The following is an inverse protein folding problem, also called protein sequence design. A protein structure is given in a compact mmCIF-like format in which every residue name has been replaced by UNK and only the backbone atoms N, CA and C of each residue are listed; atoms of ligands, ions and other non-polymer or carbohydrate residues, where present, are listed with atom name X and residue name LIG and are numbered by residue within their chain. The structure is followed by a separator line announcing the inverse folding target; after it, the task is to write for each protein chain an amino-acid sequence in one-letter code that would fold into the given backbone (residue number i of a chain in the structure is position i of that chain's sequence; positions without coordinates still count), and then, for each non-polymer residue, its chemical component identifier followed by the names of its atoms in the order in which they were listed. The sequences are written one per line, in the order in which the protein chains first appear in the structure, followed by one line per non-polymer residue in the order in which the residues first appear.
data_IF_337772384568
#
_entry.id   IF_337772384568
#
_cell.length_a   1.000
_cell.length_b   1.000
_cell.length_c   1.000
_cell.angle_alpha   90.00
_cell.angle_beta   90.00
_cell.angle_gamma   90.00
#
_symmetry.space_group_name_H-M   'P 1'
#
loop_
_entity.id
_entity.type
_entity.pdbx_description
1 polymer ?
#
# COMPACT_ATOMS: atom_id res chain seq x y z
N UNK A 1 16.60 15.07 -20.44
CA UNK A 1 15.63 14.80 -21.51
C UNK A 1 14.91 14.15 -20.70
N UNK A 2 13.55 13.99 -21.19
CA UNK A 2 12.43 13.10 -20.71
C UNK A 2 12.70 11.72 -20.30
N UNK A 3 12.75 11.51 -19.05
CA UNK A 3 12.88 10.02 -18.64
C UNK A 3 12.16 9.03 -19.24
N UNK A 4 10.77 9.04 -19.81
CA UNK A 4 10.14 8.09 -20.56
C UNK A 4 10.03 8.25 -21.95
N UNK A 5 9.56 9.72 -22.73
CA UNK A 5 9.88 10.00 -24.45
C UNK A 5 11.95 9.97 -25.05
N UNK A 6 12.43 9.94 -23.97
CA UNK A 6 14.05 11.24 -24.47
C UNK A 6 13.83 12.46 -24.82
N UNK A 7 12.24 12.73 -24.87
CA UNK A 7 12.43 14.22 -25.55
C UNK A 7 13.23 15.34 -24.75
N UNK A 8 13.94 16.84 -25.28
CA UNK A 8 14.51 17.51 -24.79
C UNK A 8 13.40 18.52 -23.93
N UNK A 9 13.81 18.59 -22.71
CA UNK A 9 13.34 19.10 -21.39
C UNK A 9 13.84 21.09 -21.78
N UNK A 10 12.69 21.55 -21.22
CA UNK A 10 12.89 23.00 -21.30
C UNK A 10 14.36 22.90 -19.83
N UNK A 11 15.13 23.93 -20.06
CA UNK A 11 16.25 23.99 -18.69
C UNK A 11 15.48 24.46 -17.57
N UNK A 12 15.48 23.73 -16.19
CA UNK A 12 15.24 24.16 -15.21
C UNK A 12 15.56 25.71 -14.78
N UNK A 13 14.62 26.52 -15.30
CA UNK A 13 14.91 28.35 -14.61
C UNK A 13 15.25 27.87 -13.30
N UNK A 14 16.56 28.78 -13.45
CA UNK A 14 17.18 29.14 -11.95
C UNK A 14 16.21 29.97 -11.34
N UNK A 15 15.40 29.67 -10.38
CA UNK A 15 14.37 30.45 -9.82
C UNK A 15 15.42 31.70 -9.29
N UNK A 16 15.61 32.77 -10.09
CA UNK A 16 15.69 34.17 -9.37
C UNK A 16 15.34 34.69 -8.77
N UNK A 17 15.62 34.43 -7.18
CA UNK A 17 15.10 35.21 -5.88
C UNK A 17 15.41 36.78 -6.10
N UNK A 18 14.33 37.40 -6.79
CA UNK A 18 14.09 38.82 -6.99
C UNK A 18 12.91 39.54 -6.37
N UNK A 19 13.23 39.44 -4.66
CA UNK A 19 12.50 40.02 -4.08
C UNK A 19 12.26 41.29 -4.26
N UNK A 20 11.63 41.89 -5.35
CA UNK A 20 11.45 42.94 -5.85
C UNK A 20 10.54 43.57 -6.51
N UNK A 21 9.06 43.89 -5.72
CA UNK A 21 7.97 44.82 -6.22
C UNK A 21 7.29 44.33 -7.89
N UNK A 22 6.17 43.84 -7.47
CA UNK A 22 5.09 44.07 -8.38
C UNK A 22 4.15 42.97 -9.00
N UNK A 23 3.53 42.25 -7.83
CA UNK A 23 2.58 41.62 -8.20
C UNK A 23 1.59 41.20 -9.55
N UNK A 24 1.84 41.39 -11.01
CA UNK A 24 1.29 41.13 -11.59
C UNK A 24 1.02 39.96 -11.98
N UNK A 25 -0.09 39.80 -11.71
CA UNK A 25 -0.94 38.53 -11.71
C UNK A 25 -1.05 37.69 -13.48
N UNK A 26 -0.49 36.98 -14.05
CA UNK A 26 -0.18 36.73 -15.05
C UNK A 26 -2.12 35.49 -15.25
N UNK A 27 -3.07 36.40 -15.35
CA UNK A 27 -4.52 36.14 -15.80
C UNK A 27 -4.13 35.81 -16.94
N UNK A 28 -3.99 34.92 -17.41
CA UNK A 28 -3.99 33.98 -18.80
C UNK A 28 -4.11 32.14 -18.83
N UNK A 29 -5.46 31.52 -19.26
CA UNK A 29 -4.91 30.39 -20.00
C UNK A 29 -3.80 30.09 -20.98
N UNK A 30 -2.86 30.33 -20.54
CA UNK A 30 -1.46 30.21 -21.47
C UNK A 30 -1.05 28.20 -21.30
N UNK A 31 -1.65 27.51 -22.39
CA UNK A 31 -1.18 26.33 -22.48
C UNK A 31 0.36 25.70 -21.63
N UNK A 32 0.38 25.22 -20.26
CA UNK A 32 1.62 25.15 -19.65
C UNK A 32 2.45 24.46 -21.07
N UNK A 33 3.47 24.94 -20.90
CA UNK A 33 4.71 24.67 -22.20
C UNK A 33 5.01 23.12 -22.13
N UNK A 34 4.57 22.24 -22.84
CA UNK A 34 4.68 20.59 -22.57
C UNK A 34 5.78 20.33 -22.37
N UNK A 35 6.68 21.18 -22.56
CA UNK A 35 8.70 20.91 -22.45
C UNK A 35 9.34 21.23 -21.08
N UNK A 36 8.19 21.62 -20.58
CA UNK A 36 8.40 22.12 -18.73
C UNK A 36 8.60 21.01 -17.91
N UNK A 37 9.81 20.70 -17.32
CA UNK A 37 9.68 19.76 -16.87
C UNK A 37 9.15 19.28 -15.24
N UNK A 38 8.65 17.87 -15.07
CA UNK A 38 7.87 17.71 -14.07
C UNK A 38 8.53 16.47 -13.39
N UNK A 39 8.26 16.73 -12.00
CA UNK A 39 8.94 15.34 -11.25
C UNK A 39 8.03 14.46 -11.04
N UNK A 40 8.73 12.90 -11.33
CA UNK A 40 7.85 11.86 -10.78
C UNK A 40 8.40 11.83 -9.50
N UNK A 41 7.33 11.51 -8.06
CA UNK A 41 7.72 10.95 -7.09
C UNK A 41 7.99 9.72 -6.58
N UNK A 42 7.52 8.76 -8.07
CA UNK A 42 7.66 7.10 -7.90
C UNK A 42 9.53 7.27 -8.21
N UNK A 43 9.89 7.50 -9.36
CA UNK A 43 10.77 6.60 -10.36
C UNK A 43 11.93 8.02 -10.24
N UNK A 44 11.66 9.35 -9.44
CA UNK A 44 12.75 9.98 -9.14
C UNK A 44 13.04 11.02 -10.48
N UNK A 45 12.19 10.93 -11.71
CA UNK A 45 13.18 11.58 -12.57
C UNK A 45 12.67 12.22 -13.04
N UNK A 46 12.66 13.38 -14.49
CA UNK A 46 12.08 14.63 -14.77
C UNK A 46 11.10 13.91 -16.17
N UNK A 47 10.04 14.52 -16.52
CA UNK A 47 9.40 14.05 -17.67
C UNK A 47 8.77 15.62 -18.56
N UNK A 48 7.92 15.24 -19.42
CA UNK A 48 7.47 15.86 -20.21
C UNK A 48 5.95 16.01 -19.81
N UNK A 49 5.41 17.31 -20.44
CA UNK A 49 3.59 17.52 -20.35
C UNK A 49 3.05 16.18 -20.74
N UNK A 50 3.39 15.54 -21.54
CA UNK A 50 3.10 14.55 -22.66
C UNK A 50 2.79 12.51 -21.85
N UNK A 51 4.37 12.45 -21.07
CA UNK A 51 4.74 11.78 -20.15
C UNK A 51 4.23 11.67 -18.71
N UNK A 52 4.14 12.60 -18.32
CA UNK A 52 3.40 13.01 -16.49
C UNK A 52 2.49 14.09 -16.69
N UNK A 53 0.82 13.78 -17.29
CA UNK A 53 -0.04 14.82 -16.96
C UNK A 53 -0.40 15.30 -15.89
N UNK A 54 0.39 14.67 -14.74
CA UNK A 54 -0.29 15.42 -13.53
C UNK A 54 -1.43 14.20 -12.57
N UNK A 55 -1.37 12.83 -13.09
CA UNK A 55 -1.43 11.86 -11.83
C UNK A 55 -0.92 11.56 -11.00
N UNK A 56 -1.84 11.37 -10.13
CA UNK A 56 -0.89 11.05 -8.59
C UNK A 56 -1.81 9.98 -8.46
N UNK A 57 -0.64 9.61 -7.37
CA UNK A 57 -0.57 7.87 -6.90
C UNK A 57 0.05 8.11 -5.27
N UNK A 58 -0.26 7.35 -3.97
CA UNK A 58 0.36 6.64 -2.94
C UNK A 58 1.90 6.32 -3.25
N UNK A 59 3.00 6.48 -2.80
CA UNK A 59 3.94 6.06 -2.97
C UNK A 59 4.29 5.40 -2.06
N UNK A 60 4.58 4.08 -2.34
CA UNK A 60 4.78 3.00 -1.65
C UNK A 60 6.15 3.04 -0.42
N UNK A 61 7.23 3.54 -0.91
CA UNK A 61 8.22 4.04 0.03
C UNK A 61 7.83 4.70 0.77
N UNK A 62 7.18 6.24 0.51
CA UNK A 62 6.85 7.14 1.47
C UNK A 62 6.49 6.37 2.70
N UNK A 63 5.34 5.09 2.37
CA UNK A 63 4.15 4.97 3.17
C UNK A 63 4.83 4.11 4.08
N UNK A 64 6.30 3.17 3.53
CA UNK A 64 6.60 2.21 4.66
C UNK A 64 7.42 2.89 5.43
N UNK A 65 8.00 3.93 5.09
CA UNK A 65 9.34 4.99 6.11
C UNK A 65 8.46 5.86 6.87
N UNK A 66 7.23 6.49 6.36
CA UNK A 66 7.44 8.06 7.15
C UNK A 66 5.82 7.90 7.67
N UNK A 67 4.66 6.50 7.06
CA UNK A 67 3.38 6.19 7.18
C UNK A 67 2.76 7.53 6.81
N UNK A 68 3.58 8.18 5.40
CA UNK A 68 2.46 9.22 4.00
C UNK A 68 1.72 8.88 3.30
N UNK A 69 0.64 8.62 3.63
CA UNK A 69 -0.07 8.37 2.19
C UNK A 69 -0.97 9.37 1.69
N UNK A 70 -0.06 10.80 1.39
CA UNK A 70 -0.84 11.84 0.36
C UNK A 70 -0.53 11.29 -0.96
N UNK A 71 -1.15 11.67 -1.75
CA UNK A 71 -1.23 11.34 -2.86
C UNK A 71 0.35 12.13 -3.52
N UNK A 72 1.10 11.72 -4.14
CA UNK A 72 1.97 12.71 -5.68
C UNK A 72 2.06 12.84 -6.40
N UNK A 73 2.51 13.46 -7.47
CA UNK A 73 2.46 13.72 -8.54
C UNK A 73 3.51 12.61 -9.39
N UNK A 74 2.69 11.41 -9.85
CA UNK A 74 3.52 10.66 -10.75
C UNK A 74 3.39 10.60 -12.42
N UNK A 75 4.59 9.76 -13.17
CA UNK A 75 4.22 10.07 -14.29
C UNK A 75 3.61 8.87 -14.88
N UNK A 76 3.24 9.35 -15.82
CA UNK A 76 1.75 8.16 -16.34
C UNK A 76 1.84 6.94 -16.41
N UNK A 77 3.04 6.19 -16.77
CA UNK A 77 3.82 5.00 -16.97
C UNK A 77 3.83 4.66 -15.08
N UNK A 78 4.57 5.51 -14.09
CA UNK A 78 4.25 5.17 -13.04
C UNK A 78 2.91 5.05 -12.23
N UNK A 79 2.38 5.87 -12.73
CA UNK A 79 0.33 5.58 -12.38
C UNK A 79 -0.11 4.28 -12.62
N UNK A 80 0.16 4.06 -13.57
CA UNK A 80 -0.52 2.53 -14.22
C UNK A 80 0.29 1.47 -13.23
N UNK A 81 1.36 1.32 -13.35
CA UNK A 81 1.98 0.42 -13.02
C UNK A 81 1.72 0.46 -11.23
N UNK A 82 1.54 1.32 -10.60
CA UNK A 82 1.13 1.60 -9.66
C UNK A 82 -0.26 0.76 -9.08
N UNK A 83 -1.37 1.72 -10.26
CA UNK A 83 -2.84 1.06 -10.15
C UNK A 83 -2.79 -0.50 -9.79
N UNK A 84 -2.16 -1.03 -10.69
CA UNK A 84 -1.80 -2.63 -11.28
C UNK A 84 -1.55 -3.30 -10.62
N UNK A 85 -0.72 -3.05 -9.21
CA UNK A 85 -0.15 -3.38 -8.44
C UNK A 85 -0.68 -3.30 -6.62
N UNK A 86 -1.75 -2.46 -7.07
CA UNK A 86 -2.15 -2.09 -6.07
C UNK A 86 -3.14 -2.99 -4.56
N UNK A 87 -3.54 -3.99 -5.39
CA UNK A 87 -3.95 -4.92 -4.48
C UNK A 87 -3.34 -5.94 -4.78
N UNK A 88 -1.61 -6.08 -4.85
CA UNK A 88 -0.95 -7.01 -4.79
C UNK A 88 -0.03 -7.45 -3.36
N UNK A 89 0.09 -8.59 -2.66
CA UNK A 89 1.19 -8.23 -1.53
C UNK A 89 2.38 -8.14 -1.46
N UNK A 90 2.92 -6.97 -2.24
CA UNK A 90 4.28 -6.85 -2.41
C UNK A 90 5.10 -6.15 -1.70
N UNK A 91 4.40 -5.93 -0.22
CA UNK A 91 5.50 -4.64 0.32
C UNK A 91 5.25 -5.32 2.11
N UNK A 92 7.09 -5.95 2.06
CA UNK A 92 7.49 -6.49 2.89
C UNK A 92 7.88 -5.65 4.18
N UNK A 93 6.65 -4.94 5.48
CA UNK A 93 6.86 -4.09 5.70
C UNK A 93 8.50 -3.94 6.76
N UNK A 94 8.40 -5.32 7.52
CA UNK A 94 10.26 -5.35 8.32
C UNK A 94 11.07 -5.38 7.87
N UNK A 95 11.18 -5.74 6.52
CA UNK A 95 12.10 -5.58 5.50
C UNK A 95 12.66 -4.19 4.85
N UNK A 96 11.92 -3.26 4.91
CA UNK A 96 12.17 -2.04 4.66
C UNK A 96 12.00 -0.81 6.31
N UNK A 97 11.04 -1.32 7.12
CA UNK A 97 11.03 -0.31 8.43
C UNK A 97 10.32 -1.33 9.41
N UNK A 98 11.07 -2.20 10.19
CA UNK A 98 10.36 -3.11 10.94
C UNK A 98 9.56 -2.18 12.36
N UNK A 99 10.18 -1.33 12.89
CA UNK A 99 9.38 -0.09 13.89
C UNK A 99 8.57 0.42 13.34
N UNK A 100 7.88 0.39 12.26
CA UNK A 100 6.63 1.02 11.45
C UNK A 100 5.42 0.12 12.32
N UNK A 101 5.70 -0.70 12.98
CA UNK A 101 4.32 -1.80 13.84
C UNK A 101 4.47 -1.00 14.48
N UNK A 102 5.47 -0.38 15.78
CA UNK A 102 5.49 0.32 16.92
C UNK A 102 4.68 1.29 16.83
N UNK A 103 5.26 2.12 15.66
CA UNK A 103 5.25 3.81 15.48
C UNK A 103 3.26 3.68 15.40
N UNK A 104 2.43 2.62 14.18
CA UNK A 104 1.70 2.91 14.11
C UNK A 104 0.97 1.41 14.38
N UNK A 105 0.15 2.00 15.80
CA UNK A 105 -0.79 1.06 16.51
C UNK A 105 -1.71 0.12 15.99
N UNK A 106 -2.60 0.78 15.45
CA UNK A 106 -3.65 -0.02 14.07
C UNK A 106 -2.86 -1.40 13.18
N UNK A 107 -2.10 -0.81 12.37
CA UNK A 107 -0.77 -1.55 11.57
C UNK A 107 -0.68 -3.25 12.52
N UNK A 108 0.17 -2.61 13.44
CA UNK A 108 1.43 -3.59 14.75
C UNK A 108 -0.17 -4.50 14.91
N UNK A 109 -1.24 -4.24 15.62
CA UNK A 109 -2.40 -4.90 15.97
C UNK A 109 -2.94 -5.84 14.86
N UNK A 110 -3.15 -5.29 13.60
CA UNK A 110 -3.46 -6.17 12.63
C UNK A 110 -2.11 -6.97 12.40
N UNK A 111 -1.02 -6.88 12.56
CA UNK A 111 -0.12 -7.81 11.75
C UNK A 111 -0.23 -8.88 12.99
N UNK A 112 -0.03 -8.51 14.39
CA UNK A 112 -0.70 -9.49 15.45
C UNK A 112 -1.54 -10.81 15.34
N UNK A 113 -2.49 -10.06 14.85
CA UNK A 113 -4.07 -10.71 14.39
C UNK A 113 -4.21 -11.67 13.52
N UNK A 114 -2.80 -11.06 12.06
CA UNK A 114 -2.64 -12.10 11.03
C UNK A 114 -2.10 -13.16 11.32
N UNK A 115 -1.15 -12.76 12.12
CA UNK A 115 0.02 -14.00 12.87
C UNK A 115 -0.76 -15.13 13.48
N UNK A 116 -1.97 -14.81 14.28
CA UNK A 116 -2.51 -15.50 15.31
C UNK A 116 -3.31 -16.15 14.02
N UNK A 117 -3.75 -15.43 13.69
CA UNK A 117 -4.85 -15.95 12.40
C UNK A 117 -4.59 -17.47 11.65
N UNK A 118 -3.37 -16.91 11.11
CA UNK A 118 -2.71 -17.76 10.06
C UNK A 118 -1.85 -19.25 10.99
N UNK A 119 -1.55 -18.71 12.35
CA UNK A 119 -1.22 -19.84 13.01
C UNK A 119 -2.45 -21.32 13.08
N UNK A 120 -3.85 -20.33 13.79
CA UNK A 120 -4.79 -21.37 14.19
C UNK A 120 -5.14 -22.02 13.15
N UNK A 121 -4.66 -21.44 11.98
CA UNK A 121 -5.30 -22.14 10.58
C UNK A 121 -4.67 -23.21 10.10
N UNK A 122 -3.09 -22.74 10.42
CA UNK A 122 -2.29 -24.22 10.22
C UNK A 122 -2.31 -25.57 11.47
N UNK A 123 -2.66 -24.90 12.38
CA UNK A 123 -3.76 -25.59 13.53
C UNK A 123 -4.16 -26.93 12.69
N UNK A 124 -5.31 -26.03 12.68
CA UNK A 124 -6.55 -26.79 12.37
C UNK A 124 -6.42 -27.88 11.15
N UNK A 125 -5.75 -26.59 10.08
CA UNK A 125 -5.36 -28.02 9.04
C UNK A 125 -4.33 -29.45 9.22
N UNK A 126 -3.66 -28.93 10.42
CA UNK A 126 -2.54 -29.71 10.27
C UNK A 126 -3.48 -31.23 11.20
N UNK A 127 -4.33 -30.47 11.88
CA UNK A 127 -5.10 -31.78 12.96
C UNK A 127 -5.98 -32.88 12.10
N UNK A 128 -6.51 -32.03 10.21
CA UNK A 128 -7.00 -33.02 9.69
C UNK A 128 -8.69 -32.65 9.15
N UNK A 129 -9.17 -33.80 8.79
CA UNK A 129 -10.94 -34.30 8.78
C UNK A 129 -11.62 -32.81 9.05
N UNK A 130 -12.59 -32.59 9.60
CA UNK A 130 -13.55 -31.66 9.62
C UNK A 130 -13.05 -30.28 9.64
N UNK A 131 -11.92 -30.28 10.94
CA UNK A 131 -11.28 -28.92 11.43
C UNK A 131 -10.45 -28.42 9.91
N UNK A 132 -9.86 -29.23 9.02
CA UNK A 132 -9.26 -28.97 8.03
C UNK A 132 -9.95 -28.15 6.76
N UNK A 133 -11.14 -29.25 6.96
CA UNK A 133 -11.84 -28.34 5.61
C UNK A 133 -12.58 -27.10 6.52
N UNK A 134 -12.94 -27.25 7.43
CA UNK A 134 -13.38 -25.84 8.27
C UNK A 134 -12.52 -24.78 7.99
N UNK A 135 -11.11 -24.64 7.98
CA UNK A 135 -9.93 -23.97 7.93
C UNK A 135 -10.01 -23.59 6.53
N UNK A 136 -10.02 -24.34 5.66
CA UNK A 136 -10.03 -24.34 3.88
C UNK A 136 -11.02 -22.88 3.88
N UNK A 137 -12.29 -23.17 4.36
CA UNK A 137 -13.96 -22.76 3.79
C UNK A 137 -13.50 -21.41 4.43
N UNK A 138 -13.02 -21.27 5.28
CA UNK A 138 -12.79 -19.80 6.01
C UNK A 138 -11.60 -18.95 5.09
N UNK A 139 -10.52 -19.57 4.55
CA UNK A 139 -9.35 -19.14 4.08
C UNK A 139 -9.98 -18.71 2.65
N UNK A 140 -10.95 -19.68 1.85
CA UNK A 140 -11.67 -18.89 0.72
C UNK A 140 -12.63 -18.13 0.72
N UNK A 141 -13.03 -18.25 1.85
CA UNK A 141 -14.03 -17.11 2.20
C UNK A 141 -13.40 -15.76 2.09
N UNK A 142 -12.41 -15.45 2.47
CA UNK A 142 -11.12 -14.25 2.00
C UNK A 142 -10.97 -13.79 1.05
N UNK A 143 -11.51 -14.23 0.20
CA UNK A 143 -11.66 -14.09 -1.60
C UNK A 143 -10.05 -13.09 -1.60
N UNK A 144 -10.21 -12.47 -2.15
CA UNK A 144 -9.03 -11.83 -2.57
C UNK A 144 -8.11 -11.08 -1.21
N UNK A 145 -8.40 -11.20 -0.15
CA UNK A 145 -7.68 -10.85 0.89
C UNK A 145 -7.11 -12.06 1.78
N UNK A 146 -7.11 -13.71 1.07
CA UNK A 146 -6.80 -14.88 1.02
C UNK A 146 -5.47 -14.61 1.97
N UNK A 147 -4.59 -14.22 1.15
CA UNK A 147 -3.24 -13.65 1.38
C UNK A 147 -3.14 -13.00 2.53
N UNK A 148 -3.61 -12.40 3.63
CA UNK A 148 -3.77 -12.15 5.03
C UNK A 148 -3.65 -13.24 5.65
N UNK A 149 -4.38 -14.50 5.69
CA UNK A 149 -4.18 -15.73 6.54
C UNK A 149 -2.91 -16.51 5.66
N UNK A 150 -2.39 -16.34 4.62
CA UNK A 150 -1.21 -16.99 4.55
C UNK A 150 -0.09 -17.14 5.92
N UNK A 151 0.58 -18.01 6.17
CA UNK A 151 1.22 -18.32 7.22
C UNK A 151 2.71 -17.31 6.62
N UNK A 152 3.06 -17.58 4.95
CA UNK A 152 4.07 -17.71 4.25
C UNK A 152 4.06 -15.77 3.78
N UNK A 153 2.97 -15.25 4.15
CA UNK A 153 2.50 -13.70 3.32
C UNK A 153 2.73 -12.79 4.85
N UNK A 154 2.79 -13.46 5.74
CA UNK A 154 2.29 -12.55 6.91
C UNK A 154 2.94 -11.10 7.18
N UNK A 155 3.95 -11.21 7.14
CA UNK A 155 4.99 -9.58 6.58
C UNK A 155 4.54 -8.97 5.36
N UNK A 156 3.76 -9.62 4.54
CA UNK A 156 3.58 -8.54 3.22
C UNK A 156 2.04 -7.69 3.62
N UNK A 157 2.06 -6.88 2.40
CA UNK A 157 1.14 -5.61 2.68
C UNK A 157 1.10 -5.85 1.24
N UNK A 158 -0.41 -5.31 0.90
CA UNK A 158 -0.97 -4.51 -0.56
C UNK A 158 -0.99 -3.06 -0.31
N UNK A 159 -0.76 -2.20 -0.61
CA UNK A 159 -0.75 -0.82 -1.06
C UNK A 159 -2.05 -0.51 -0.56
N UNK A 160 -3.05 -0.47 -1.21
CA UNK A 160 -4.76 -1.17 -0.87
C UNK A 160 -5.11 -1.12 0.21
N UNK A 161 -4.33 -2.01 1.20
CA UNK A 161 -4.74 -2.61 2.66
C UNK A 161 -4.10 -1.23 3.87
N UNK A 162 -3.20 -0.77 3.09
CA UNK A 162 -2.21 0.00 3.72
C UNK A 162 -3.02 1.16 4.02
N UNK A 163 -4.10 1.89 2.40
CA UNK A 163 -4.63 2.88 2.33
C UNK A 163 -5.84 2.84 3.23
N UNK A 164 -6.32 1.75 3.56
CA UNK A 164 -7.44 1.54 4.22
C UNK A 164 -7.31 1.72 5.53
N UNK A 165 -6.13 0.82 6.26
CA UNK A 165 -6.09 1.49 7.33
C UNK A 165 -5.28 2.57 7.69
N UNK A 166 -4.91 2.69 7.33
CA UNK A 166 -4.55 4.70 7.52
C UNK A 166 -5.96 5.61 7.60
N UNK A 167 -7.08 5.00 7.45
CA UNK A 167 -8.62 5.96 7.27
C UNK A 167 -8.99 5.33 8.35
N UNK A 168 -8.16 4.73 9.48
CA UNK A 168 -8.38 4.79 11.10
C UNK A 168 -9.21 3.28 11.15
N UNK A 169 -9.63 2.86 12.56
CA UNK A 169 -10.11 1.47 12.83
C UNK A 169 -11.31 1.12 12.77
N UNK A 170 -12.09 2.44 12.10
CA UNK A 170 -13.76 2.41 11.89
C UNK A 170 -13.77 1.74 10.02
N UNK A 171 -12.91 1.72 9.60
CA UNK A 171 -12.61 0.76 8.03
C UNK A 171 -13.01 -0.28 8.39
N UNK A 172 -12.80 -1.04 6.98
CA UNK A 172 -13.66 -2.34 7.09
C UNK A 172 -12.75 -3.53 7.22
N UNK A 173 -11.16 -3.58 7.24
CA UNK A 173 -10.66 -4.00 7.74
C UNK A 173 -10.18 -4.46 8.80
N UNK A 174 -10.09 -3.78 9.39
CA UNK A 174 -9.84 -3.86 10.97
C UNK A 174 -10.78 -5.06 11.26
N UNK A 175 -12.28 -4.93 11.12
CA UNK A 175 -13.32 -5.33 11.96
C UNK A 175 -13.86 -6.94 10.91
N UNK A 176 -13.30 -6.39 9.71
CA UNK A 176 -12.97 -7.87 9.02
C UNK A 176 -12.36 -9.49 9.72
N UNK A 177 -10.93 -8.10 9.51
CA UNK A 177 -9.99 -9.32 10.51
C UNK A 177 -10.02 -9.80 11.97
N UNK A 178 -10.19 -9.14 12.81
CA UNK A 178 -11.08 -9.18 13.75
C UNK A 178 -12.29 -10.49 13.77
N UNK A 179 -12.74 -11.04 13.03
CA UNK A 179 -14.03 -11.11 12.90
C UNK A 179 -13.34 -12.93 12.31
N UNK A 180 -12.32 -12.75 11.16
CA UNK A 180 -11.25 -13.95 11.10
C UNK A 180 -10.85 -14.42 11.90
N UNK A 181 -10.29 -13.55 12.96
CA UNK A 181 -9.17 -14.48 13.61
C UNK A 181 -9.88 -14.73 14.52
N UNK A 182 -11.24 -14.30 15.47
CA UNK A 182 -12.13 -15.24 16.56
C UNK A 182 -11.98 -16.20 15.74
N UNK A 183 -12.48 -16.34 14.51
CA UNK A 183 -13.49 -18.03 13.94
C UNK A 183 -12.39 -18.72 13.75
N UNK A 184 -10.70 -18.53 13.01
CA UNK A 184 -9.64 -19.27 13.12
C UNK A 184 -9.41 -19.28 14.82
N UNK A 185 -9.65 -18.76 15.88
CA UNK A 185 -9.16 -19.25 17.15
C UNK A 185 -9.89 -20.27 17.55
N UNK A 186 -11.40 -19.73 17.42
CA UNK A 186 -12.65 -21.28 17.70
C UNK A 186 -12.11 -22.18 16.83
N UNK A 187 -11.45 -22.37 15.73
CA UNK A 187 -11.42 -23.76 15.44
C UNK A 187 -10.15 -24.20 15.47
N UNK A 188 -9.37 -23.71 16.46
CA UNK A 188 -7.87 -24.08 17.31
C UNK A 188 -8.57 -24.32 18.44
N UNK A 189 -9.39 -24.02 18.85
CA UNK A 189 -9.52 -24.37 20.83
C UNK A 189 -10.47 -25.73 20.32
N UNK A 190 -10.80 -26.01 19.32
CA UNK A 190 -11.55 -27.62 19.04
C UNK A 190 -10.29 -28.39 19.23
N UNK A 191 -8.70 -28.17 18.63
CA UNK A 191 -7.73 -29.16 18.60
C UNK A 191 -7.15 -29.50 19.72
N UNK A 192 -7.33 -28.33 20.56
CA UNK A 192 -6.62 -28.06 22.19
C UNK A 192 -7.09 -29.00 22.81
N UNK A 193 -9.11 -29.57 22.57
CA UNK A 193 -10.05 -30.24 23.73
C UNK A 193 -9.77 -31.47 23.52
N UNK A 194 -9.28 -31.75 22.39
CA UNK A 194 -9.13 -33.47 21.98
C UNK A 194 -8.30 -34.03 23.09
N UNK A 195 -8.51 -35.41 24.02
CA UNK A 195 -7.50 -35.79 24.49
C UNK A 195 -6.79 -36.98 23.86
N UNK A 196 -5.46 -37.09 23.85
CA UNK A 196 -4.41 -37.45 23.51
C UNK A 196 -4.49 -39.70 23.40
#
# INVERSE_FOLDING_TARGET
GCAGCRAALAPLSKATSSWLGFSSVPSSGGAADPRTPRRCHYTGGLYCGGCHTGQVCQIPAQVLHNWELAPQPVCCAAAEYLQTVAEQPLLCVPAVNPNLYARVPLLGEMHKMRQAASAHLAAATAAGGTLAQRAERLAAAAGPRAYMLSPTLTDFWAMSDLGELSKGPLSQLPAWMAGVSRQAAALAGVVGARPA
#
